data_IF_884580166857
#
_entry.id   IF_884580166857
#
_cell.length_a   1.000
_cell.length_b   1.000
_cell.length_c   1.000
_cell.angle_alpha   90.00
_cell.angle_beta   90.00
_cell.angle_gamma   90.00
#
_symmetry.space_group_name_H-M   'P 1'
#
loop_
_entity.id
_entity.type
_entity.pdbx_description
1 polymer ?
#
# COMPACT_ATOMS: atom_id res chain seq x y z
N UNK A 1 -10.14 -7.87 2.14
CA UNK A 1 -11.13 -8.81 1.48
C UNK A 1 -11.71 -7.36 0.22
N UNK A 2 -12.41 -8.48 -0.89
CA UNK A 2 -12.83 -7.17 -1.48
C UNK A 2 -14.18 -6.36 -1.05
N UNK A 3 -15.03 -7.26 -0.38
CA UNK A 3 -16.65 -6.82 0.02
C UNK A 3 -15.92 -5.87 1.06
N UNK A 4 -15.12 -6.14 1.68
CA UNK A 4 -14.54 -5.05 3.02
C UNK A 4 -14.03 -3.59 2.30
N UNK A 5 -13.73 -3.87 1.67
CA UNK A 5 -13.21 -2.94 0.40
C UNK A 5 -14.20 -1.49 -0.15
N UNK A 6 -15.20 -2.41 -0.20
CA UNK A 6 -16.09 -2.16 -0.81
C UNK A 6 -17.09 -0.98 0.76
N UNK A 7 -16.98 -2.00 1.59
CA UNK A 7 -18.18 -1.29 2.61
C UNK A 7 -17.21 -0.15 3.21
N UNK A 8 -15.81 -0.03 2.97
CA UNK A 8 -14.64 1.07 3.65
C UNK A 8 -14.57 2.12 2.53
N UNK A 9 -15.33 1.97 1.22
CA UNK A 9 -15.67 2.34 0.41
C UNK A 9 -14.07 3.01 -0.50
N UNK A 10 -13.22 2.13 -0.53
CA UNK A 10 -12.32 1.95 -1.41
C UNK A 10 -12.43 1.83 -2.63
N UNK A 11 -13.31 1.90 -2.89
CA UNK A 11 -13.84 1.35 -4.39
C UNK A 11 -14.50 2.21 -4.87
N UNK A 12 -14.08 2.68 -6.10
CA UNK A 12 -15.36 3.72 -7.00
C UNK A 12 -15.70 3.19 -8.63
N UNK A 13 -16.62 3.30 -9.14
CA UNK A 13 -16.86 2.80 -10.18
C UNK A 13 -17.54 4.07 -10.44
N UNK A 14 -16.82 4.62 -11.92
CA UNK A 14 -17.07 5.80 -13.02
C UNK A 14 -17.40 7.28 -11.75
N UNK A 15 -16.80 6.99 -10.66
CA UNK A 15 -17.03 8.22 -9.67
C UNK A 15 -17.61 7.40 -8.34
N UNK A 16 -18.73 7.24 -8.40
CA UNK A 16 -19.39 6.85 -7.40
C UNK A 16 -18.74 5.82 -6.55
N UNK A 17 -19.77 5.66 -5.57
CA UNK A 17 -19.39 4.60 -4.00
C UNK A 17 -19.66 3.45 -4.97
N UNK A 18 -18.80 2.28 -5.07
CA UNK A 18 -19.71 0.56 -5.31
C UNK A 18 -19.78 -0.13 -4.15
N UNK A 19 -21.11 -0.37 -3.99
CA UNK A 19 -22.06 -1.50 -3.34
C UNK A 19 -20.99 -2.82 -3.76
N UNK A 20 -21.13 -4.13 -2.47
CA UNK A 20 -20.50 -5.27 -3.19
C UNK A 20 -21.20 -5.55 -3.96
N UNK A 21 -22.37 -5.49 -4.31
CA UNK A 21 -23.54 -6.70 -5.58
C UNK A 21 -24.06 -5.78 -6.24
N UNK A 22 -22.75 -4.41 -6.57
CA UNK A 22 -22.94 -3.24 -7.92
C UNK A 22 -22.17 -4.84 -9.06
N UNK A 23 -23.11 -4.59 -10.03
CA UNK A 23 -22.37 -5.25 -11.75
C UNK A 23 -21.96 -3.78 -12.04
N UNK A 24 -21.03 -4.66 -12.19
CA UNK A 24 -19.69 -3.91 -13.54
C UNK A 24 -20.06 -4.14 -14.77
N UNK A 25 -19.51 -3.49 -16.31
CA UNK A 25 -19.97 -3.80 -17.22
C UNK A 25 -18.25 -3.09 -18.27
N UNK A 26 -18.05 -3.51 -19.34
CA UNK A 26 -17.43 -3.25 -20.11
C UNK A 26 -17.42 -1.80 -20.45
N UNK A 27 -16.25 -1.22 -19.95
CA UNK A 27 -15.80 -0.02 -20.53
C UNK A 27 -15.72 1.07 -19.12
N UNK A 28 -16.47 0.36 -18.34
CA UNK A 28 -16.22 1.13 -16.89
C UNK A 28 -14.94 1.38 -16.55
N UNK A 29 -14.79 2.73 -15.61
CA UNK A 29 -13.83 3.10 -15.38
C UNK A 29 -13.52 3.04 -13.72
N UNK A 30 -12.62 1.99 -12.71
CA UNK A 30 -12.57 1.54 -11.62
C UNK A 30 -11.39 2.28 -11.06
N UNK A 31 -11.98 2.97 -9.83
CA UNK A 31 -11.07 3.21 -9.16
C UNK A 31 -10.88 2.66 -7.74
N UNK A 32 -9.12 2.19 -7.16
CA UNK A 32 -9.51 1.31 -5.85
C UNK A 32 -7.91 2.36 -5.33
N UNK A 33 -8.23 2.21 -4.09
CA UNK A 33 -7.66 2.70 -2.93
C UNK A 33 -6.58 1.56 -2.72
N UNK A 34 -5.70 1.35 -2.59
CA UNK A 34 -4.98 -0.16 -1.96
C UNK A 34 -3.24 0.70 -1.48
N UNK A 35 -2.99 0.59 0.04
CA UNK A 35 -1.70 0.69 0.02
C UNK A 35 -1.08 2.20 0.11
N UNK A 36 -2.48 3.00 0.19
CA UNK A 36 -2.03 4.54 -0.10
C UNK A 36 -1.96 4.78 -1.37
N UNK A 37 -2.22 4.25 -2.47
CA UNK A 37 -1.81 4.34 -3.73
C UNK A 37 -3.16 3.99 -4.56
N UNK A 38 -3.39 5.22 -5.10
CA UNK A 38 -5.20 5.04 -6.45
C UNK A 38 -4.90 4.82 -7.49
N UNK A 39 -5.41 3.51 -7.03
CA UNK A 39 -5.29 2.46 -9.03
C UNK A 39 -6.29 3.16 -9.98
N UNK A 40 -6.27 3.14 -10.92
CA UNK A 40 -7.55 3.77 -12.11
C UNK A 40 -7.18 2.18 -12.88
N UNK A 41 -7.98 1.74 -13.29
CA UNK A 41 -8.26 0.97 -14.08
C UNK A 41 -9.47 0.93 -15.10
N UNK A 42 -9.38 0.63 -16.33
CA UNK A 42 -10.92 0.33 -17.36
C UNK A 42 -11.13 -1.33 -17.51
N UNK A 43 -11.78 -1.50 -17.36
CA UNK A 43 -12.58 -2.60 -17.93
C UNK A 43 -12.55 -3.05 -19.25
N UNK A 44 -11.85 -3.87 -19.89
CA UNK A 44 -12.23 -4.49 -21.53
C UNK A 44 -12.78 -5.54 -21.11
N UNK A 45 -13.16 -6.58 -20.40
CA UNK A 45 -13.86 -7.64 -20.36
C UNK A 45 -13.58 -8.48 -19.19
N UNK A 46 -15.20 -9.42 -18.98
CA UNK A 46 -15.45 -10.19 -17.77
C UNK A 46 -14.96 -11.77 -18.04
N UNK A 47 -13.90 -12.31 -17.24
CA UNK A 47 -14.01 -13.43 -17.11
C UNK A 47 -14.94 -14.16 -16.78
N UNK A 48 -14.77 -15.27 -17.24
CA UNK A 48 -16.13 -16.23 -16.43
C UNK A 48 -15.91 -16.64 -15.26
N UNK A 49 -14.37 -16.60 -14.98
CA UNK A 49 -14.14 -17.22 -13.90
C UNK A 49 -11.95 -16.55 -13.46
N UNK A 50 -11.84 -16.77 -11.99
CA UNK A 50 -10.42 -15.91 -11.49
C UNK A 50 -9.18 -15.89 -12.87
N UNK A 51 -8.68 -15.63 -13.34
CA UNK A 51 -7.28 -15.53 -14.24
C UNK A 51 -6.31 -15.83 -13.92
N UNK A 52 -5.16 -16.22 -14.23
CA UNK A 52 -4.14 -15.96 -13.80
C UNK A 52 -3.56 -14.87 -14.26
N UNK A 53 -2.16 -14.79 -13.36
CA UNK A 53 -1.47 -13.00 -13.68
C UNK A 53 -1.63 -12.87 -15.34
N UNK A 54 -0.68 -13.26 -15.89
CA UNK A 54 -0.41 -12.92 -17.30
C UNK A 54 -1.74 -12.55 -18.06
N UNK A 55 -2.64 -13.27 -17.78
CA UNK A 55 -3.83 -13.18 -18.96
C UNK A 55 -4.65 -11.90 -17.70
N UNK A 56 -4.69 -11.36 -17.16
CA UNK A 56 -5.44 -10.14 -16.41
C UNK A 56 -5.32 -8.62 -17.22
N UNK A 57 -4.24 -8.46 -17.57
CA UNK A 57 -3.54 -7.52 -18.52
C UNK A 57 -4.59 -7.21 -20.40
N UNK A 58 -5.41 -8.63 -20.26
CA UNK A 58 -6.44 -8.78 -21.38
C UNK A 58 -7.57 -8.21 -21.10
N UNK A 59 -8.06 -8.64 -19.93
CA UNK A 59 -9.45 -8.18 -18.78
C UNK A 59 -9.46 -6.64 -18.82
N UNK A 60 -8.48 -6.14 -18.14
CA UNK A 60 -8.20 -4.82 -17.54
C UNK A 60 -7.10 -3.86 -18.71
N UNK A 61 -7.29 -2.43 -18.47
CA UNK A 61 -6.25 -1.60 -18.74
C UNK A 61 -6.28 -0.75 -17.56
N UNK A 62 -4.59 -1.07 -17.55
CA UNK A 62 -4.02 0.22 -16.19
C UNK A 62 -3.80 1.57 -17.01
N UNK A 63 -4.33 2.24 -16.38
CA UNK A 63 -4.50 3.96 -16.51
C UNK A 63 -3.97 4.72 -15.09
N UNK A 64 -3.13 3.93 -14.31
CA UNK A 64 -3.02 4.69 -12.75
C UNK A 64 -1.65 5.32 -13.21
N UNK A 65 -2.08 7.16 -12.82
CA UNK A 65 -0.90 8.00 -13.69
C UNK A 65 0.40 7.59 -12.28
N UNK A 66 1.61 7.72 -12.90
CA UNK A 66 2.25 7.46 -12.55
C UNK A 66 2.98 8.16 -11.20
N UNK A 67 2.32 9.50 -10.71
CA UNK A 67 1.79 10.59 -9.91
C UNK A 67 1.82 10.03 -8.41
N UNK A 68 1.04 8.77 -8.79
CA UNK A 68 0.16 8.14 -7.25
C UNK A 68 1.61 6.99 -7.12
N UNK A 69 2.76 6.60 -7.95
CA UNK A 69 3.68 5.78 -7.19
C UNK A 69 4.76 6.57 -6.73
N UNK A 70 5.07 7.39 -7.47
CA UNK A 70 5.96 8.70 -6.69
C UNK A 70 5.17 9.46 -5.55
N UNK A 71 4.26 9.61 -5.17
CA UNK A 71 3.20 10.10 -3.55
C UNK A 71 3.68 9.11 -2.97
N UNK A 72 3.58 7.93 -3.38
CA UNK A 72 3.62 6.50 -2.21
C UNK A 72 5.14 6.22 -1.73
N UNK A 73 6.06 6.42 -2.97
CA UNK A 73 7.23 5.95 -3.14
C UNK A 73 7.45 7.47 -1.47
N UNK A 74 7.47 8.94 -1.72
CA UNK A 74 7.66 9.82 -0.63
C UNK A 74 7.38 9.61 0.46
N UNK A 75 5.96 8.75 0.78
CA UNK A 75 5.59 8.75 2.04
C UNK A 75 6.33 7.89 2.42
N UNK A 76 7.09 6.74 1.64
CA UNK A 76 7.93 5.60 2.65
C UNK A 76 9.46 6.29 2.75
N UNK A 77 9.94 6.90 1.85
CA UNK A 77 10.95 7.60 2.19
C UNK A 77 11.01 8.44 3.12
N UNK A 78 9.90 9.43 3.62
CA UNK A 78 9.77 10.39 4.65
C UNK A 78 9.72 9.36 6.29
N UNK A 79 8.87 8.34 5.93
CA UNK A 79 9.15 7.16 7.26
C UNK A 79 10.51 6.73 7.41
N UNK A 80 11.08 6.21 6.55
CA UNK A 80 13.00 6.16 6.62
C UNK A 80 13.63 7.04 7.17
N UNK A 81 13.18 8.28 6.65
CA UNK A 81 13.77 9.25 7.29
C UNK A 81 13.21 10.02 9.03
N UNK A 82 12.49 9.46 9.37
CA UNK A 82 11.65 9.74 10.74
C UNK A 82 12.34 8.86 12.11
N UNK A 83 12.76 7.95 11.32
CA UNK A 83 13.69 7.03 12.53
C UNK A 83 14.26 5.94 11.72
N UNK A 84 15.91 6.10 11.76
CA UNK A 84 17.02 4.73 11.41
C UNK A 84 16.23 3.92 12.56
N UNK A 85 16.30 2.67 12.30
CA UNK A 85 15.89 1.76 13.26
C UNK A 85 16.83 1.17 14.18
N UNK A 86 16.79 1.88 15.13
CA UNK A 86 18.09 2.23 16.38
C UNK A 86 17.18 3.53 17.30
N UNK A 87 16.95 4.26 16.86
CA UNK A 87 17.39 5.82 17.80
C UNK A 87 16.36 5.75 18.87
N UNK A 88 16.05 5.08 19.04
CA UNK A 88 15.07 5.05 20.52
C UNK A 88 15.19 4.39 21.75
N UNK A 89 14.76 3.86 22.23
CA UNK A 89 14.67 2.52 23.21
C UNK A 89 16.41 1.95 22.99
N UNK A 90 17.21 1.86 23.72
CA UNK A 90 18.46 1.37 23.67
C UNK A 90 18.26 0.15 22.95
N UNK A 91 18.87 -0.48 22.24
CA UNK A 91 18.47 -1.58 21.68
C UNK A 91 19.46 -2.54 22.73
N UNK A 92 19.09 -4.00 22.61
CA UNK A 92 19.57 -4.96 23.75
C UNK A 92 21.71 -4.95 23.71
N UNK A 93 21.29 -4.43 23.13
CA UNK A 93 23.30 -3.86 22.52
C UNK A 93 23.91 -2.51 23.01
N UNK A 94 23.37 -1.95 22.79
CA UNK A 94 23.42 -0.23 22.83
C UNK A 94 23.35 -0.32 24.77
N UNK A 95 22.49 -1.13 25.24
CA UNK A 95 22.23 -1.07 26.60
C UNK A 95 23.49 -1.49 27.04
N UNK A 96 23.84 -3.12 26.58
CA UNK A 96 25.28 -3.44 26.72
C UNK A 96 26.55 -2.46 27.00
N UNK A 97 26.46 -2.05 25.86
CA UNK A 97 27.50 -0.81 25.52
C UNK A 97 27.57 0.24 26.63
N UNK A 98 26.24 0.99 27.15
CA UNK A 98 26.64 1.69 27.85
C UNK A 98 26.69 1.23 29.27
N UNK A 99 26.40 0.20 30.08
CA UNK A 99 26.76 -0.62 31.13
C UNK A 99 27.81 -1.20 31.25
N UNK A 100 28.59 -1.35 30.15
CA UNK A 100 30.43 -1.65 30.20
C UNK A 100 30.86 0.09 30.33
N UNK A 101 30.32 1.19 29.41
CA UNK A 101 30.87 2.04 29.33
C UNK A 101 30.92 2.89 31.07
N UNK A 102 29.36 2.46 31.42
CA UNK A 102 29.36 2.82 33.03
C UNK A 102 30.23 2.06 34.07
N UNK A 103 30.55 0.88 34.06
CA UNK A 103 31.43 0.34 34.39
C UNK A 103 33.09 0.90 34.46
N UNK A 104 33.16 0.86 33.41
CA UNK A 104 34.61 1.48 33.04
C UNK A 104 35.22 2.65 33.54
N UNK A 105 34.49 3.63 33.66
CA UNK A 105 34.30 5.12 34.41
C UNK A 105 34.08 5.36 35.66
N UNK A 106 33.71 4.08 36.63
CA UNK A 106 33.72 3.76 38.14
C UNK A 106 35.21 3.06 38.55
N UNK A 107 35.35 2.49 37.73
CA UNK A 107 37.10 1.85 38.04
C UNK A 107 38.23 2.69 38.39
N UNK A 108 38.04 4.08 37.74
CA UNK A 108 39.51 4.62 37.67
C UNK A 108 39.04 6.41 39.04
#
# INVERSE_FOLDING_TARGET
MVTEACKKGHIRINGDLAKASREVFVGDKIMVRKDQIQYQMQVLDIPQSRVGAKLVDLYRKDQTPEEAFKHAELVRLSQDYYRKKGEGRPTKKDRRALDDLFNDVQEE
#
